data_IF_930616037340
#
_entry.id   IF_930616037340
#
_cell.length_a   1.000
_cell.length_b   1.000
_cell.length_c   1.000
_cell.angle_alpha   90.00
_cell.angle_beta   90.00
_cell.angle_gamma   90.00
#
_symmetry.space_group_name_H-M   'P 1'
#
loop_
_entity.id
_entity.type
_entity.pdbx_description
1 polymer ?
#
# COMPACT_ATOMS: atom_id res chain seq x y z
N UNK A 1 -11.19 -15.14 2.59
CA UNK A 1 -10.08 -14.27 1.67
C UNK A 1 -10.35 -12.91 3.03
N UNK A 2 -9.57 -12.23 3.49
CA UNK A 2 -9.12 -11.05 4.49
C UNK A 2 -9.95 -9.70 3.30
N UNK A 3 -10.42 -9.02 3.57
CA UNK A 3 -10.85 -7.61 3.32
C UNK A 3 -9.80 -6.65 2.89
N UNK A 4 -9.10 -5.84 2.38
CA UNK A 4 -8.48 -4.54 2.27
C UNK A 4 -9.04 -3.37 3.57
N UNK A 5 -9.10 -2.89 4.59
CA UNK A 5 -9.57 -2.34 5.53
C UNK A 5 -8.68 -0.89 5.48
N UNK A 6 -9.19 0.07 6.01
CA UNK A 6 -8.33 1.24 6.57
C UNK A 6 -8.48 1.69 8.13
N UNK A 7 -7.48 1.15 8.89
CA UNK A 7 -7.91 1.51 10.05
C UNK A 7 -8.53 2.58 10.47
N UNK A 8 -9.74 2.61 11.75
CA UNK A 8 -10.84 4.12 11.70
C UNK A 8 -10.07 5.52 11.80
N UNK A 9 -8.71 5.43 12.25
CA UNK A 9 -7.64 6.67 13.24
C UNK A 9 -6.85 7.53 11.81
N UNK A 10 -7.49 6.48 10.52
CA UNK A 10 -6.26 7.18 9.36
C UNK A 10 -7.80 7.58 8.56
N UNK A 11 -7.16 8.23 7.56
CA UNK A 11 -8.11 8.74 6.09
C UNK A 11 -7.14 8.45 4.73
N UNK A 12 -7.95 7.85 4.17
CA UNK A 12 -7.21 8.25 2.55
C UNK A 12 -8.09 8.51 1.46
N UNK A 13 -8.03 9.24 0.49
CA UNK A 13 -8.47 9.78 -0.61
C UNK A 13 -7.86 9.49 -2.09
N UNK A 14 -7.01 8.56 -2.09
CA UNK A 14 -6.26 7.95 -2.83
C UNK A 14 -5.29 7.99 -3.77
N UNK A 15 -4.80 9.69 -3.15
CA UNK A 15 -3.65 10.35 -3.85
C UNK A 15 -3.13 10.48 -2.11
N UNK A 16 -3.49 10.58 -1.06
CA UNK A 16 -2.84 10.73 0.33
C UNK A 16 -3.32 10.27 1.25
N UNK A 17 -2.68 9.01 2.32
CA UNK A 17 -2.97 8.79 3.62
C UNK A 17 -2.59 9.28 4.65
N UNK A 18 -3.29 9.48 5.47
CA UNK A 18 -2.82 9.99 7.26
C UNK A 18 -3.33 9.93 8.05
N UNK A 19 -2.99 10.09 9.07
CA UNK A 19 -3.52 9.93 10.43
C UNK A 19 -4.78 11.40 10.28
N UNK A 20 -6.08 10.58 11.02
CA UNK A 20 -7.42 11.81 10.85
C UNK A 20 -6.83 12.98 11.87
N UNK A 21 -6.21 12.65 12.96
CA UNK A 21 -5.64 13.60 13.88
C UNK A 21 -4.17 13.81 14.17
N UNK A 22 -3.98 14.99 14.46
CA UNK A 22 -2.57 15.14 14.64
C UNK A 22 -1.09 15.11 13.75
N UNK A 23 -2.18 14.63 12.29
CA UNK A 23 -1.33 13.70 11.23
C UNK A 23 0.08 15.23 11.20
N UNK A 24 1.23 14.70 11.17
CA UNK A 24 2.79 15.09 10.64
C UNK A 24 2.97 14.97 9.32
N UNK A 25 3.12 15.75 8.38
CA UNK A 25 4.46 15.77 7.10
C UNK A 25 5.24 14.43 6.80
N UNK A 26 5.71 13.81 8.52
CA UNK A 26 6.50 12.54 7.97
C UNK A 26 5.29 11.00 8.15
N UNK A 27 4.39 11.30 8.80
CA UNK A 27 3.12 10.01 8.78
C UNK A 27 2.64 10.45 7.56
N UNK A 28 2.42 10.96 6.89
CA UNK A 28 1.46 11.31 5.56
C UNK A 28 2.18 10.50 4.52
N UNK A 29 1.36 9.56 3.89
CA UNK A 29 2.57 8.80 2.39
C UNK A 29 1.25 9.42 1.17
N UNK A 30 1.96 9.31 0.13
CA UNK A 30 1.27 9.87 -0.71
C UNK A 30 1.51 9.18 -2.32
N UNK A 31 0.75 9.37 -3.18
CA UNK A 31 0.46 8.36 -4.53
C UNK A 31 0.11 9.18 -5.37
N UNK A 32 1.52 9.58 -6.31
CA UNK A 32 1.45 10.36 -7.59
C UNK A 32 0.61 9.72 -9.07
N UNK A 33 0.08 8.06 -8.88
CA UNK A 33 0.11 7.31 -9.84
C UNK A 33 1.14 6.66 -10.17
N UNK A 34 2.32 6.16 -10.02
CA UNK A 34 3.40 5.49 -10.05
C UNK A 34 4.15 4.79 -9.07
N UNK A 35 4.35 6.05 -8.04
CA UNK A 35 5.38 6.30 -6.72
C UNK A 35 4.19 6.06 -5.21
N UNK A 36 4.51 5.47 -4.64
CA UNK A 36 4.26 5.57 -3.46
C UNK A 36 5.22 6.10 -2.18
N UNK A 37 4.92 7.25 -1.64
CA UNK A 37 6.16 7.59 -0.65
C UNK A 37 5.54 8.29 0.49
N UNK A 38 6.93 8.47 1.51
CA UNK A 38 6.50 9.18 2.74
C UNK A 38 6.49 10.94 1.63
N UNK A 39 5.35 11.85 2.48
CA UNK A 39 5.03 13.01 1.73
C UNK A 39 6.59 13.78 2.11
N UNK A 40 6.87 14.01 3.42
CA UNK A 40 8.62 14.51 3.84
C UNK A 40 9.83 13.45 3.96
N UNK A 41 10.42 13.67 3.86
CA UNK A 41 11.49 13.29 4.29
C UNK A 41 11.83 11.55 3.82
N UNK A 42 11.39 11.23 2.49
CA UNK A 42 11.11 9.59 2.23
C UNK A 42 12.57 9.81 1.39
N UNK A 43 13.24 8.67 1.59
CA UNK A 43 14.12 8.01 0.53
C UNK A 43 13.51 6.90 -0.59
N UNK A 44 14.50 6.65 -1.13
CA UNK A 44 14.34 5.69 -2.37
C UNK A 44 14.29 4.84 -1.91
N UNK A 45 14.62 4.57 -0.15
CA UNK A 45 14.33 2.75 -0.01
C UNK A 45 12.81 2.80 0.71
N UNK A 46 12.79 3.91 1.16
CA UNK A 46 10.94 3.84 1.57
C UNK A 46 10.11 4.44 0.28
N UNK A 47 10.41 4.54 -0.84
CA UNK A 47 9.42 4.47 -1.72
C UNK A 47 8.66 3.26 -2.67
N UNK A 48 7.90 3.00 -2.98
CA UNK A 48 7.55 1.99 -3.17
C UNK A 48 6.66 2.07 -4.77
N UNK A 49 6.92 1.59 -6.03
CA UNK A 49 6.42 1.56 -7.22
C UNK A 49 4.90 0.53 -7.60
N UNK A 50 4.15 1.23 -7.66
CA UNK A 50 2.82 1.19 -8.73
C UNK A 50 2.97 1.14 -10.09
N UNK A 51 2.27 -0.13 -10.54
CA UNK A 51 2.60 0.02 -12.06
C UNK A 51 1.00 0.09 -12.86
N UNK A 52 -0.27 -0.03 -12.02
CA UNK A 52 -1.55 -0.74 -12.24
C UNK A 52 -1.59 -1.82 -12.31
N UNK A 53 -0.90 -2.66 -11.74
CA UNK A 53 -0.92 -4.30 -11.59
C UNK A 53 0.11 -4.70 -10.61
N UNK A 54 1.05 -4.14 -10.05
CA UNK A 54 2.10 -4.54 -9.58
C UNK A 54 2.47 -3.84 -8.33
N UNK A 55 2.59 -4.08 -6.98
CA UNK A 55 3.00 -3.11 -6.08
C UNK A 55 4.76 -3.84 -5.88
N UNK A 56 5.56 -2.82 -5.75
CA UNK A 56 6.64 -3.61 -5.30
C UNK A 56 7.94 -2.42 -4.85
N UNK A 57 8.73 -2.52 -3.89
CA UNK A 57 9.80 -1.98 -3.38
C UNK A 57 10.32 -1.25 -4.42
N UNK A 58 10.84 -0.16 -4.63
CA UNK A 58 11.48 0.39 -5.60
C UNK A 58 12.82 0.30 -5.34
N UNK A 59 13.51 0.00 -4.20
CA UNK A 59 14.58 -0.57 -4.08
C UNK A 59 14.93 -1.51 -3.02
N UNK A 60 15.87 -2.52 -2.58
CA UNK A 60 15.93 -3.48 -2.09
C UNK A 60 15.07 -4.49 -2.13
N UNK A 61 14.27 -4.42 -2.57
CA UNK A 61 12.85 -5.44 -2.51
C UNK A 61 13.59 -6.63 -3.30
N UNK A 62 12.90 -7.86 -2.99
CA UNK A 62 13.09 -9.25 -3.89
C UNK A 62 11.99 -9.16 -3.95
N UNK A 63 11.91 -10.67 -4.84
CA UNK A 63 10.15 -11.06 -5.38
C UNK A 63 9.09 -11.49 -4.31
N UNK A 64 9.79 -11.49 -3.22
CA UNK A 64 8.28 -12.09 -2.28
C UNK A 64 7.86 -10.97 -1.83
N UNK A 65 8.35 -9.57 -1.98
CA UNK A 65 7.88 -8.09 -1.45
C UNK A 65 6.84 -7.63 -2.59
N UNK A 66 6.77 -8.46 -3.48
CA UNK A 66 5.84 -7.70 -4.48
C UNK A 66 4.54 -8.42 -4.48
N UNK A 67 3.87 -7.54 -4.70
CA UNK A 67 2.14 -8.01 -5.13
C UNK A 67 1.47 -7.70 -6.20
N UNK A 68 0.67 -8.21 -6.63
CA UNK A 68 -0.08 -8.44 -7.66
C UNK A 68 -1.86 -8.34 -7.63
N UNK A 69 -2.19 -7.34 -8.54
CA UNK A 69 -3.69 -7.31 -8.61
C UNK A 69 -4.05 -8.17 -10.04
N UNK A 70 -5.00 -8.90 -9.59
CA UNK A 70 -5.92 -9.81 -10.38
C UNK A 70 -6.86 -9.86 -9.97
N UNK A 71 -7.89 -9.29 -10.48
CA UNK A 71 -9.47 -9.23 -10.80
C UNK A 71 -9.63 -9.01 -9.24
N UNK A 72 -9.43 -7.56 -9.28
CA UNK A 72 -9.49 -7.10 -7.89
C UNK A 72 -8.84 -7.38 -6.28
N UNK A 73 -7.92 -8.40 -6.62
CA UNK A 73 -7.71 -9.19 -5.28
C UNK A 73 -6.21 -9.07 -5.56
N UNK A 74 -5.77 -8.40 -4.62
CA UNK A 74 -3.96 -8.14 -4.10
C UNK A 74 -3.74 -9.24 -3.52
N UNK A 75 -2.53 -9.71 -3.99
CA UNK A 75 -1.81 -11.04 -3.46
C UNK A 75 -0.23 -10.83 -3.87
N UNK A 76 0.59 -11.96 -2.73
CA UNK A 76 1.89 -12.46 -2.98
C UNK A 76 2.14 -12.41 -4.59
N UNK A 77 3.09 -11.98 -5.41
CA UNK A 77 3.47 -12.47 -6.50
C UNK A 77 4.18 -14.19 -6.32
N UNK A 78 4.41 -14.63 -5.58
CA UNK A 78 4.93 -15.62 -5.40
C UNK A 78 4.36 -16.49 -3.99
N UNK A 79 3.81 -17.69 -4.00
CA UNK A 79 3.38 -18.39 -2.98
C UNK A 79 2.23 -17.98 -2.26
N UNK A 80 1.28 -17.30 -3.00
CA UNK A 80 0.10 -17.03 -2.93
C UNK A 80 -1.25 -17.94 -2.43
N UNK A 81 -1.06 -17.55 -1.23
CA UNK A 81 -2.56 -18.71 -0.51
C UNK A 81 -3.93 -17.80 -0.47
N UNK A 82 -5.11 -18.41 0.06
CA UNK A 82 -6.39 -17.81 0.60
C UNK A 82 -5.62 -16.98 1.53
N UNK A 83 -5.20 -17.13 2.28
CA UNK A 83 -5.01 -16.34 3.46
C UNK A 83 -4.01 -14.74 3.47
N UNK A 84 -3.82 -14.96 2.52
CA UNK A 84 -2.07 -14.21 1.89
C UNK A 84 -3.04 -13.30 0.53
N UNK A 85 -3.94 -13.75 0.13
CA UNK A 85 -4.92 -12.87 -1.06
C UNK A 85 -5.76 -12.15 -0.26
N UNK A 86 -6.07 -10.75 -0.86
CA UNK A 86 -7.15 -9.97 -0.24
C UNK A 86 -7.93 -9.31 -0.89
N UNK A 87 -9.03 -8.61 -0.82
CA UNK A 87 -9.99 -8.31 -1.64
C UNK A 87 -10.11 -7.07 -1.54
N UNK A 88 -9.54 -5.80 -2.93
CA UNK A 88 -9.44 -4.47 -2.71
C UNK A 88 -10.68 -3.77 -2.15
N UNK A 89 -12.34 -4.65 -2.54
CA UNK A 89 -12.89 -4.29 -2.41
C UNK A 89 -13.27 -2.72 -2.30
N UNK A 90 -13.12 -2.39 -3.86
CA UNK A 90 -13.01 -0.96 -4.28
C UNK A 90 -11.94 0.33 -3.69
N UNK A 91 -10.92 -0.72 -2.55
CA UNK A 91 -10.36 0.52 -1.90
C UNK A 91 -8.94 1.09 -3.02
N UNK A 92 -8.71 2.29 -2.53
CA UNK A 92 -7.63 2.76 -3.33
C UNK A 92 -6.28 1.51 -2.85
N UNK A 93 -5.42 1.79 -3.76
CA UNK A 93 -4.02 1.45 -3.70
C UNK A 93 -3.44 1.46 -2.14
N UNK A 94 -3.48 2.47 -2.14
CA UNK A 94 -2.75 3.46 -0.72
C UNK A 94 -3.18 2.85 0.12
N UNK A 95 -4.37 2.63 0.52
CA UNK A 95 -4.67 2.21 1.50
C UNK A 95 -4.66 0.39 1.63
N UNK A 96 -4.50 -0.31 0.45
CA UNK A 96 -3.88 -1.81 0.48
C UNK A 96 -2.25 -1.54 1.43
N UNK A 97 -1.84 -0.52 0.85
CA UNK A 97 -0.23 -0.25 0.79
C UNK A 97 -0.08 -0.31 2.63
N UNK A 98 -1.07 0.46 3.05
CA UNK A 98 -1.01 0.98 4.64
C UNK A 98 -1.14 -0.15 5.53
N UNK A 99 -2.33 -1.15 4.75
CA UNK A 99 -2.22 -2.40 5.93
C UNK A 99 -1.10 -3.44 5.47
N UNK A 100 -0.47 -3.93 4.40
CA UNK A 100 0.17 -4.58 3.90
C UNK A 100 1.43 -4.25 3.90
N UNK A 101 1.88 -2.92 3.26
CA UNK A 101 3.54 -2.74 3.91
C UNK A 101 3.41 -1.90 5.10
N UNK A 102 2.75 -0.85 5.55
CA UNK A 102 2.79 -0.18 6.79
C UNK A 102 2.91 -0.61 8.62
N UNK A 103 1.87 -1.56 7.70
CA UNK A 103 1.33 -2.83 9.08
C UNK A 103 -0.17 -2.18 9.55
N UNK A 104 -0.44 -1.28 9.16
CA UNK A 104 -1.64 -0.41 9.63
C UNK A 104 -2.88 -0.91 10.17
N UNK A 105 -2.90 -1.86 11.41
CA UNK A 105 -4.53 -2.29 12.18
C UNK A 105 -4.88 -1.80 13.51
#
# INVERSE_FOLDING_TARGET
MPDITLPRDWVCNGRELKPKSGATSRETWVFDGREIKPKVGGTSKDTWLFDGRELKPKFGGTSRDIWVIDRDKLKPKFGASSKDTYDLNGEPILVAFAQLVLKLW
#
